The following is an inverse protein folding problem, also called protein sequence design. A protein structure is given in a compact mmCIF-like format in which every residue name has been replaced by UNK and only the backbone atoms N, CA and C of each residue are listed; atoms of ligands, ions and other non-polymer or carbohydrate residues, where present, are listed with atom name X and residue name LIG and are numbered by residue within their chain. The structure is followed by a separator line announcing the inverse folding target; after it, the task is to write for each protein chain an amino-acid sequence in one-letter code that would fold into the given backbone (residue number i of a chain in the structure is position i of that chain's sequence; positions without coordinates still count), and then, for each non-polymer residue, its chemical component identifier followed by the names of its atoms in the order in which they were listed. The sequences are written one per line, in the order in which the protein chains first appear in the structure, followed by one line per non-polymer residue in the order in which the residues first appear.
data_IF_513383215939
#
_entry.id   IF_513383215939
#
_cell.length_a   1.000
_cell.length_b   1.000
_cell.length_c   1.000
_cell.angle_alpha   90.00
_cell.angle_beta   90.00
_cell.angle_gamma   90.00
#
_symmetry.space_group_name_H-M   'P 1'
#
loop_
_entity.id
_entity.type
_entity.pdbx_description
1 polymer ?
#
# COMPACT_ATOMS: atom_id res chain seq x y z
N UNK A 1 9.13 -6.35 -19.59
CA UNK A 1 8.68 -5.53 -18.37
C UNK A 1 7.49 -5.62 -18.22
N UNK A 2 6.89 -5.88 -17.15
CA UNK A 2 5.41 -6.51 -17.14
C UNK A 2 4.98 -5.05 -15.68
N UNK A 3 4.19 -4.21 -16.39
CA UNK A 3 3.28 -3.71 -15.23
C UNK A 3 2.13 -4.09 -14.92
N UNK A 4 2.10 -4.40 -13.45
CA UNK A 4 0.76 -5.04 -12.35
C UNK A 4 0.12 -4.00 -11.26
N UNK A 5 -0.77 -3.87 -11.54
CA UNK A 5 -1.99 -3.00 -10.79
C UNK A 5 -2.99 -3.65 -9.96
N UNK A 6 -2.97 -3.70 -8.78
CA UNK A 6 -3.52 -4.80 -7.38
C UNK A 6 -4.14 -3.42 -6.72
N UNK A 7 -5.31 -3.48 -6.09
CA UNK A 7 -6.17 -2.79 -5.06
C UNK A 7 -6.36 -3.17 -3.91
N UNK A 8 -7.43 -3.06 -3.12
CA UNK A 8 -8.66 -3.44 -2.36
C UNK A 8 -8.22 -4.95 -1.99
N UNK A 9 -6.82 -5.82 -1.52
CA UNK A 9 -6.61 -6.47 -0.69
C UNK A 9 -7.43 -7.34 0.68
N UNK A 10 -7.36 -6.25 1.06
CA UNK A 10 -7.34 -6.35 2.68
C UNK A 10 -7.06 -7.23 2.79
N UNK A 11 -5.69 -7.29 3.03
CA UNK A 11 -5.00 -8.37 3.86
C UNK A 11 -5.52 -8.32 5.22
N UNK A 12 -5.28 -9.31 6.17
CA UNK A 12 -5.18 -9.16 7.46
C UNK A 12 -5.09 -10.81 7.98
N UNK A 13 -4.87 -11.38 8.94
CA UNK A 13 -4.21 -12.54 9.84
C UNK A 13 -5.87 -13.51 9.69
N UNK A 14 -7.06 -12.82 9.63
CA UNK A 14 -8.70 -13.81 9.80
C UNK A 14 -8.52 -14.13 8.09
N UNK A 15 -7.96 -13.35 6.92
CA UNK A 15 -7.97 -13.67 5.57
C UNK A 15 -6.93 -14.57 5.08
N UNK A 16 -6.84 -15.87 5.52
CA UNK A 16 -5.37 -16.59 5.27
C UNK A 16 -5.01 -16.85 3.90
N UNK A 17 -6.37 -17.08 3.24
CA UNK A 17 -6.49 -17.44 1.56
C UNK A 17 -5.87 -16.17 0.91
N UNK A 18 -6.22 -14.69 1.55
CA UNK A 18 -6.05 -13.86 0.58
C UNK A 18 -4.41 -13.69 0.55
N UNK A 19 -3.97 -13.70 1.97
CA UNK A 19 -2.37 -14.05 2.25
C UNK A 19 -1.65 -14.38 1.51
N UNK A 20 -2.07 -15.79 1.30
CA UNK A 20 -1.50 -16.67 0.13
C UNK A 20 -1.61 -16.82 -1.34
N UNK A 21 -2.91 -16.07 -1.29
CA UNK A 21 -2.96 -15.62 -3.05
C UNK A 21 -2.10 -13.99 -3.19
N UNK A 22 -1.62 -13.61 -2.64
CA UNK A 22 -0.78 -12.30 -2.43
C UNK A 22 0.43 -12.97 -2.82
N UNK A 23 0.63 -13.99 -1.54
CA UNK A 23 2.25 -14.63 -1.47
C UNK A 23 2.37 -15.39 -2.90
N UNK A 24 1.64 -16.31 -3.57
CA UNK A 24 1.44 -16.19 -5.17
C UNK A 24 1.68 -15.91 -6.00
N UNK A 25 0.87 -14.67 -5.64
CA UNK A 25 1.28 -13.63 -7.17
C UNK A 25 2.79 -13.13 -7.16
N UNK A 26 3.11 -12.77 -5.88
CA UNK A 26 4.64 -12.38 -5.54
C UNK A 26 5.40 -13.26 -6.41
N UNK A 27 5.24 -14.49 -6.07
CA UNK A 27 6.26 -15.66 -6.42
C UNK A 27 6.30 -15.93 -8.24
N UNK A 28 4.70 -15.74 -8.61
CA UNK A 28 4.52 -16.18 -9.84
C UNK A 28 5.34 -15.34 -11.01
N UNK A 29 5.79 -13.82 -10.20
CA UNK A 29 5.70 -12.50 -11.01
C UNK A 29 7.54 -12.52 -10.85
N UNK A 30 8.17 -13.07 -9.60
CA UNK A 30 9.33 -12.83 -9.08
C UNK A 30 10.32 -12.77 -10.26
N UNK A 31 10.63 -13.08 -11.31
CA UNK A 31 11.36 -13.23 -12.54
C UNK A 31 11.08 -12.28 -13.38
N UNK A 32 10.02 -11.71 -13.69
CA UNK A 32 9.26 -11.52 -14.92
C UNK A 32 9.67 -9.49 -15.32
N UNK A 33 11.01 -9.22 -13.90
CA UNK A 33 10.81 -7.41 -14.65
C UNK A 33 9.79 -6.73 -14.40
N UNK A 34 9.22 -7.10 -12.97
CA UNK A 34 7.66 -6.67 -12.91
C UNK A 34 8.17 -5.30 -11.93
N UNK A 35 6.87 -4.22 -12.36
CA UNK A 35 6.96 -3.17 -11.72
C UNK A 35 5.10 -3.03 -11.27
N UNK A 36 4.84 -3.62 -10.04
CA UNK A 36 3.99 -3.63 -9.69
C UNK A 36 3.98 -2.48 -8.52
N UNK A 37 2.15 -2.02 -8.78
CA UNK A 37 1.35 -0.99 -8.36
C UNK A 37 0.08 -1.45 -7.35
N UNK A 38 0.36 -1.04 -5.87
CA UNK A 38 -0.67 -1.57 -5.00
C UNK A 38 -1.55 0.03 -4.84
N UNK A 39 -2.70 0.04 -5.40
CA UNK A 39 -3.45 1.52 -5.23
C UNK A 39 -4.21 1.23 -4.53
N UNK A 40 -3.96 1.15 -3.00
CA UNK A 40 -4.53 1.33 -1.60
C UNK A 40 -4.99 0.44 -1.27
N UNK A 41 -6.08 -0.04 0.08
CA UNK A 41 -6.14 -0.85 0.74
C UNK A 41 -5.68 -2.08 0.17
N UNK A 42 -4.07 -2.27 0.86
CA UNK A 42 -3.71 -3.42 0.82
C UNK A 42 -3.87 -4.37 1.78
N UNK A 43 -4.24 -3.78 3.37
CA UNK A 43 -4.32 -4.33 4.08
C UNK A 43 -5.75 -3.43 4.55
N UNK A 44 -6.51 -4.41 5.58
CA UNK A 44 -7.96 -3.87 6.04
C UNK A 44 -7.97 -3.22 7.11
N UNK A 45 -6.68 -3.29 7.98
CA UNK A 45 -6.03 -1.95 8.77
C UNK A 45 -5.09 -1.68 9.20
N UNK A 46 -4.53 -0.37 9.24
CA UNK A 46 -2.92 0.04 9.59
C UNK A 46 -2.58 0.36 10.72
N UNK A 47 -2.28 0.68 11.65
CA UNK A 47 -2.18 1.30 12.63
C UNK A 47 -0.68 2.15 13.28
N UNK A 48 -0.01 1.32 12.65
CA UNK A 48 1.49 2.17 11.95
C UNK A 48 2.69 1.09 11.42
N UNK A 49 3.73 1.80 11.01
CA UNK A 49 4.51 1.13 10.53
C UNK A 49 5.57 0.57 11.01
N UNK A 50 5.46 0.10 12.50
CA UNK A 50 6.47 -0.27 13.39
C UNK A 50 5.97 -1.96 13.83
N UNK A 51 4.70 -2.48 13.11
CA UNK A 51 3.68 -3.32 13.38
C UNK A 51 5.22 -4.84 12.74
N UNK A 52 4.99 -5.56 13.59
CA UNK A 52 6.44 -6.42 13.78
C UNK A 52 5.47 -7.94 14.24
N UNK A 53 4.21 -8.33 14.00
CA UNK A 53 3.81 -9.54 13.95
C UNK A 53 3.65 -10.70 12.82
N UNK A 54 4.11 -11.63 13.15
CA UNK A 54 4.40 -13.33 12.34
C UNK A 54 3.41 -12.86 10.61
N UNK A 55 2.48 -12.82 10.87
CA UNK A 55 2.07 -12.62 9.51
C UNK A 55 2.39 -12.04 8.84
N UNK A 56 2.68 -10.88 9.14
CA UNK A 56 2.76 -9.64 8.28
C UNK A 56 4.79 -10.34 8.26
N UNK A 57 5.45 -10.18 8.70
CA UNK A 57 6.72 -10.98 8.20
C UNK A 57 7.05 -12.05 7.61
N UNK A 58 5.88 -13.01 7.03
CA UNK A 58 6.03 -13.53 6.16
C UNK A 58 5.59 -13.09 4.89
N UNK A 59 4.73 -11.65 5.08
CA UNK A 59 4.86 -11.02 3.45
C UNK A 59 5.80 -10.03 3.44
N UNK A 60 6.54 -9.60 4.58
CA UNK A 60 8.03 -8.98 4.33
C UNK A 60 9.10 -9.43 3.45
N UNK A 61 9.16 -10.80 4.36
CA UNK A 61 9.84 -11.40 3.34
C UNK A 61 9.96 -11.98 1.84
N UNK A 62 8.39 -12.33 1.57
CA UNK A 62 8.43 -12.60 0.26
C UNK A 62 8.54 -11.20 -0.77
N UNK A 63 8.18 -10.02 -0.19
CA UNK A 63 8.46 -8.66 -0.86
C UNK A 63 10.04 -8.25 -0.88
N UNK A 64 10.68 -8.24 0.23
CA UNK A 64 11.86 -8.34 0.17
C UNK A 64 12.75 -9.37 -0.86
N UNK A 65 12.33 -10.57 -1.23
CA UNK A 65 12.59 -11.31 -2.41
C UNK A 65 12.16 -10.87 -3.33
N UNK A 66 11.26 -10.18 -3.66
CA UNK A 66 10.39 -9.93 -5.02
C UNK A 66 11.46 -8.45 -5.57
N UNK A 67 11.60 -7.88 -4.57
CA UNK A 67 12.88 -6.64 -5.17
C UNK A 67 13.99 -7.22 -5.39
N UNK A 68 14.56 -7.86 -4.19
CA UNK A 68 15.92 -8.44 -4.41
C UNK A 68 16.41 -9.12 -6.16
N UNK A 69 15.06 -9.47 -6.54
CA UNK A 69 15.09 -10.29 -8.38
C UNK A 69 14.96 -9.15 -8.69
N UNK A 70 15.13 -7.94 -8.69
CA UNK A 70 15.20 -6.70 -9.98
C UNK A 70 13.59 -6.37 -10.07
N UNK A 71 12.94 -6.92 -9.11
CA UNK A 71 11.27 -5.81 -9.22
C UNK A 71 11.25 -4.69 -8.76
N UNK A 72 10.28 -4.02 -8.91
CA UNK A 72 9.71 -2.75 -8.12
C UNK A 72 8.58 -2.83 -7.77
N UNK A 73 8.21 -2.01 -6.08
CA UNK A 73 6.88 -1.79 -5.58
C UNK A 73 6.38 -0.64 -5.32
N UNK A 74 5.67 -0.16 -6.05
CA UNK A 74 5.01 1.37 -5.62
C UNK A 74 3.43 1.14 -4.88
N UNK A 75 3.55 1.85 -3.86
CA UNK A 75 2.00 1.87 -3.32
C UNK A 75 1.51 3.63 -2.75
N UNK A 76 0.01 3.04 -3.54
CA UNK A 76 -0.63 4.23 -2.72
C UNK A 76 -1.54 4.37 -1.26
N UNK A 77 -1.51 5.22 -0.54
CA UNK A 77 -2.73 4.69 0.05
C UNK A 77 -4.29 5.11 0.31
N UNK A 78 -4.87 4.06 0.30
CA UNK A 78 -6.44 3.98 0.61
C UNK A 78 -7.39 4.57 1.67
N UNK A 79 -8.18 4.15 1.80
CA UNK A 79 -9.17 4.49 2.62
C UNK A 79 -8.51 3.59 4.41
N UNK A 80 -8.35 2.05 3.93
CA UNK A 80 -8.33 1.87 5.16
C UNK A 80 -6.97 1.87 5.90
N UNK A 81 -5.55 2.17 4.84
CA UNK A 81 -4.19 1.90 4.83
C UNK A 81 -3.66 3.22 4.73
N UNK A 82 -4.55 4.24 4.90
CA UNK A 82 -3.87 5.87 4.67
C UNK A 82 -2.78 6.39 5.58
N UNK A 83 -2.51 5.51 7.10
CA UNK A 83 -1.64 5.31 7.81
C UNK A 83 -0.07 5.11 7.24
N UNK A 84 -0.18 3.96 6.81
CA UNK A 84 0.79 3.44 5.62
C UNK A 84 1.79 4.21 4.91
N UNK A 85 3.13 4.35 5.46
CA UNK A 85 4.16 5.25 5.11
C UNK A 85 5.68 5.04 4.65
N UNK A 86 6.39 5.59 3.89
CA UNK A 86 7.83 5.37 3.51
C UNK A 86 8.67 4.63 4.55
N UNK A 87 8.43 4.51 5.57
CA UNK A 87 8.93 4.15 6.96
C UNK A 87 8.86 2.02 7.00
N UNK A 88 7.52 1.77 6.51
CA UNK A 88 7.17 0.17 6.24
C UNK A 88 7.66 -0.08 4.82
N UNK A 89 7.55 1.08 3.95
CA UNK A 89 8.06 0.25 2.59
C UNK A 89 9.37 0.33 2.56
N UNK A 90 10.30 1.03 3.26
CA UNK A 90 11.95 0.77 3.10
C UNK A 90 12.52 -0.39 3.73
N UNK A 91 11.40 -1.16 4.21
CA UNK A 91 11.95 -2.80 4.56
C UNK A 91 11.98 -3.68 3.93
N UNK A 92 11.36 -3.36 2.48
CA UNK A 92 11.79 -4.18 1.16
C UNK A 92 12.02 -3.50 -0.11
N UNK A 93 12.26 -1.99 0.47
CA UNK A 93 12.64 -1.12 -1.11
C UNK A 93 11.52 -0.67 -1.83
N UNK A 94 10.06 -1.24 -1.49
CA UNK A 94 8.91 0.00 -2.05
C UNK A 94 9.30 1.40 -1.78
N UNK A 95 8.60 2.03 -2.47
CA UNK A 95 7.99 3.19 -2.95
C UNK A 95 6.80 3.93 -2.64
N UNK A 96 6.73 5.05 -1.77
CA UNK A 96 4.87 5.61 -1.57
C UNK A 96 5.47 6.90 -2.47
N UNK A 97 4.29 6.77 -3.56
CA UNK A 97 3.53 7.34 -4.48
C UNK A 97 2.57 7.86 -4.46
N UNK A 98 2.27 9.45 -5.11
CA UNK A 98 1.59 10.48 -4.89
C UNK A 98 0.57 9.76 -4.68
N UNK A 99 -1.14 10.28 -4.11
CA UNK A 99 -2.64 9.95 -4.09
C UNK A 99 -3.40 9.81 -5.62
N UNK A 100 -2.39 10.64 -6.21
CA UNK A 100 -3.00 10.80 -7.71
C UNK A 100 -1.70 10.78 -8.62
N UNK A 101 -1.04 9.70 -9.35
CA UNK A 101 0.03 10.13 -10.17
C UNK A 101 -0.32 9.38 -11.44
N UNK A 102 0.58 10.19 -12.44
CA UNK A 102 0.50 9.92 -13.90
C UNK A 102 1.79 9.11 -14.53
N UNK A 103 1.69 7.22 -14.92
CA UNK A 103 2.44 6.93 -15.68
C UNK A 103 2.20 7.08 -17.02
N UNK A 104 3.99 7.12 -17.79
CA UNK A 104 3.80 6.59 -19.29
C UNK A 104 4.31 5.45 -19.48
N UNK A 105 3.66 4.62 -20.24
CA UNK A 105 3.83 3.09 -20.86
C UNK A 105 4.23 3.04 -22.09
N UNK A 106 4.81 2.66 -22.65
CA UNK A 106 5.14 2.74 -23.86
C UNK A 106 4.23 4.52 -24.55
N UNK A 107 2.99 4.46 -25.34
CA UNK A 107 2.63 5.68 -25.74
C UNK A 107 1.12 5.82 -24.86
N UNK A 108 1.14 5.15 -23.74
CA UNK A 108 0.09 5.38 -23.02
C UNK A 108 0.34 6.44 -21.79
N UNK A 109 -0.19 7.51 -21.35
CA UNK A 109 -0.28 8.14 -20.64
C UNK A 109 -1.66 7.61 -19.28
N UNK A 110 -1.39 6.78 -18.40
CA UNK A 110 -2.26 6.34 -17.33
C UNK A 110 -2.36 7.01 -16.50
N UNK A 111 -3.53 7.53 -15.98
CA UNK A 111 -3.93 8.50 -14.49
C UNK A 111 -3.86 7.03 -13.71
N UNK A 112 -3.24 6.85 -11.96
CA UNK A 112 -3.53 5.83 -11.12
C UNK A 112 -4.10 6.55 -9.90
N UNK A 113 -4.82 5.97 -9.18
CA UNK A 113 -5.33 6.50 -7.82
C UNK A 113 -6.15 5.62 -7.29
N UNK A 114 -6.36 5.82 -5.95
CA UNK A 114 -7.46 4.53 -5.77
C UNK A 114 -8.88 5.14 -5.76
N UNK A 115 -9.09 6.27 -5.64
CA UNK A 115 -10.29 6.42 -6.29
C UNK A 115 -11.18 7.04 -4.92
N UNK A 116 -11.13 6.65 -3.97
CA UNK A 116 -12.21 7.15 -2.60
C UNK A 116 -12.21 8.70 -2.35
N UNK A 117 -11.99 9.73 -3.11
CA UNK A 117 -11.70 11.25 -3.75
C UNK A 117 -12.86 11.18 -4.40
N UNK A 118 -12.76 10.27 -5.45
CA UNK A 118 -14.35 10.59 -6.23
C UNK A 118 -15.72 10.26 -5.84
N UNK A 119 -15.49 10.17 -4.78
CA UNK A 119 -16.52 9.66 -4.45
C UNK A 119 -17.40 10.98 -3.89
N UNK A 120 -17.65 11.95 -4.07
CA UNK A 120 -18.00 13.50 -3.67
C UNK A 120 -19.20 13.76 -3.65
N UNK A 121 -20.30 12.69 -3.59
CA UNK A 121 -21.69 12.31 -3.50
C UNK A 121 -21.74 12.30 -1.70
N UNK A 122 -20.35 11.40 -1.13
CA UNK A 122 -20.50 11.10 0.57
C UNK A 122 -19.59 12.50 1.44
N UNK A 123 -20.50 13.20 1.62
CA UNK A 123 -20.11 14.46 1.64
C UNK A 123 -19.57 14.00 3.67
N UNK A 124 -20.14 13.31 4.29
CA UNK A 124 -19.50 12.87 5.13
C UNK A 124 -18.08 12.46 5.23
N UNK A 125 -17.76 11.30 4.55
CA UNK A 125 -16.53 10.59 4.47
C UNK A 125 -15.77 11.53 3.37
N UNK A 126 -16.24 12.88 2.84
CA UNK A 126 -15.22 13.66 2.12
C UNK A 126 -14.72 14.90 3.30
N UNK A 127 -15.42 14.74 4.80
CA UNK A 127 -15.03 15.83 5.72
C UNK A 127 -13.94 15.16 6.25
N UNK A 128 -14.13 13.49 6.72
CA UNK A 128 -13.56 13.00 7.79
C UNK A 128 -12.23 12.57 6.83
N UNK A 129 -12.37 12.14 5.46
CA UNK A 129 -10.97 12.14 4.84
C UNK A 129 -9.99 13.22 4.83
N UNK A 130 -10.96 14.37 4.53
CA UNK A 130 -9.80 15.76 5.06
C UNK A 130 -9.50 15.78 6.24
N UNK A 131 -9.69 15.35 7.29
CA UNK A 131 -9.45 15.82 8.95
C UNK A 131 -8.43 14.66 8.98
N UNK A 132 -8.19 13.69 8.74
CA UNK A 132 -7.36 12.25 9.01
C UNK A 132 -6.00 12.20 8.12
N UNK A 133 -6.38 12.90 7.28
CA UNK A 133 -5.03 13.21 5.77
C UNK A 133 -4.65 14.59 6.37
N UNK A 134 -4.81 15.04 7.34
CA UNK A 134 -4.33 15.96 7.58
C UNK A 134 -2.54 15.70 7.63
N UNK A 135 -1.37 16.73 7.69
CA UNK A 135 -0.11 15.94 7.85
C UNK A 135 -0.04 16.38 9.60
N UNK A 136 -0.45 17.28 10.26
CA UNK A 136 -0.68 17.39 11.40
C UNK A 136 -1.41 16.24 12.69
N UNK A 137 -2.52 15.79 12.09
CA UNK A 137 -3.10 14.68 12.47
C UNK A 137 -2.79 13.42 12.45
N UNK A 138 -2.02 13.46 11.14
CA UNK A 138 -1.06 11.88 10.80
C UNK A 138 -0.23 11.79 11.84
N UNK A 139 0.49 13.20 12.18
CA UNK A 139 2.01 12.99 12.94
C UNK A 139 1.78 13.23 13.73
N UNK A 140 0.36 13.43 14.51
CA UNK A 140 -0.07 13.16 16.13
C UNK A 140 -0.73 11.63 16.18
N UNK A 141 -1.31 11.31 15.03
CA UNK A 141 -1.93 9.98 15.13
C UNK A 141 -1.20 8.77 15.13
N UNK A 142 0.34 9.05 14.45
CA UNK A 142 1.73 7.84 14.73
C UNK A 142 2.62 8.04 15.43
N UNK A 143 2.42 9.31 16.29
CA UNK A 143 3.26 9.21 17.69
C UNK A 143 3.04 8.59 18.41
N UNK A 144 4.05 7.76 19.17
CA UNK A 144 3.55 6.32 19.91
C UNK A 144 3.31 6.98 21.04
N UNK A 145 2.04 6.64 22.13
CA UNK A 145 1.52 6.77 23.35
C UNK A 145 2.48 7.42 23.90
N UNK A 146 2.45 8.91 24.54
CA UNK A 146 3.30 9.11 26.09
C UNK A 146 3.20 8.27 26.89
N UNK A 147 4.09 7.36 27.10
CA UNK A 147 4.41 6.51 28.13
C UNK A 147 3.91 7.64 29.29
N UNK A 148 3.31 7.62 30.15
CA UNK A 148 3.26 8.09 31.37
C UNK A 148 3.85 6.58 32.24
#
# INVERSE_FOLDING_TARGET
MTYLFISDLHLSPDHPRLVRGFLALLEHYKNSNTQLYILGDWFNAWIGDDDSSDWLDQIMNELQLFTESGNRIFFQVGNRDFALGQKFLDRFNGELIPEVDYLTIGQLKIRIEHGDALCTDDISYQKFRKIIRNPFILGFLKSPPLSF
#
